data_IF_477825785233
#
_entry.id   IF_477825785233
#
_cell.length_a   1.000
_cell.length_b   1.000
_cell.length_c   1.000
_cell.angle_alpha   90.00
_cell.angle_beta   90.00
_cell.angle_gamma   90.00
#
_symmetry.space_group_name_H-M   'P 1'
#
loop_
_entity.id
_entity.type
_entity.pdbx_description
1 polymer ?
#
# COMPACT_ATOMS: atom_id res chain seq x y z
N UNK A 1 3.93 6.49 -8.75
CA UNK A 1 3.16 7.25 -8.66
C UNK A 1 1.42 6.79 -8.58
N UNK A 2 0.81 7.49 -7.84
CA UNK A 2 -0.75 7.20 -7.08
C UNK A 2 -2.00 8.07 -6.65
N UNK A 3 -2.94 7.46 -6.91
CA UNK A 3 -4.01 8.78 -6.27
C UNK A 3 -4.15 8.57 -5.15
N UNK A 4 -3.97 9.93 -4.42
CA UNK A 4 -5.00 10.08 -2.99
C UNK A 4 -6.17 9.91 -2.50
N UNK A 5 -6.71 10.97 -3.67
CA UNK A 5 -8.24 10.74 -3.69
C UNK A 5 -9.06 11.21 -4.84
N UNK A 6 -10.27 10.33 -4.92
CA UNK A 6 -10.99 10.17 -6.02
C UNK A 6 -10.87 10.89 -7.19
N UNK A 7 -10.86 11.14 -8.40
CA UNK A 7 -10.77 12.17 -9.34
C UNK A 7 -10.82 11.76 -10.99
N UNK A 8 -10.88 12.40 -11.39
CA UNK A 8 -10.99 12.39 -13.42
C UNK A 8 -9.07 12.84 -13.52
N UNK A 9 -8.67 12.13 -14.56
CA UNK A 9 -7.36 12.40 -15.46
C UNK A 9 -7.54 13.65 -16.02
N UNK A 10 -7.59 14.75 -16.33
CA UNK A 10 -7.91 15.86 -16.91
C UNK A 10 -6.67 16.09 -18.00
N UNK A 11 -5.53 15.51 -18.13
CA UNK A 11 -4.87 16.09 -18.76
C UNK A 11 -3.34 15.05 -18.55
N UNK A 12 -2.49 14.63 -19.52
CA UNK A 12 -1.34 13.89 -19.54
C UNK A 12 -0.03 14.16 -20.41
N UNK A 13 0.72 14.67 -19.89
CA UNK A 13 1.72 15.32 -20.70
C UNK A 13 2.99 14.28 -20.57
N UNK A 14 4.11 14.05 -21.36
CA UNK A 14 5.17 13.89 -20.89
C UNK A 14 5.66 13.79 -19.77
N UNK A 15 5.77 15.18 -19.15
CA UNK A 15 6.40 15.60 -18.20
C UNK A 15 5.59 15.87 -16.82
N UNK A 16 4.23 15.47 -16.73
CA UNK A 16 3.26 15.64 -15.69
C UNK A 16 2.15 15.26 -16.46
N UNK A 17 1.60 14.76 -14.96
CA UNK A 17 -0.12 14.17 -15.67
C UNK A 17 -0.74 15.13 -14.53
N UNK A 18 -2.05 15.91 -14.74
CA UNK A 18 -3.29 16.54 -13.84
C UNK A 18 -3.98 15.90 -13.96
N UNK A 19 -4.68 15.49 -12.47
CA UNK A 19 -5.76 14.64 -12.07
C UNK A 19 -6.83 16.27 -11.54
N UNK A 20 -7.86 15.91 -11.46
CA UNK A 20 -9.01 17.11 -10.45
C UNK A 20 -10.20 16.06 -10.12
N UNK A 21 -10.56 16.00 -9.23
CA UNK A 21 -11.76 17.01 -8.33
C UNK A 21 -11.01 18.20 -6.92
N UNK A 22 -11.75 18.99 -7.03
CA UNK A 22 -11.06 19.96 -6.23
C UNK A 22 -9.36 20.67 -6.26
N UNK A 23 -8.47 19.99 -6.67
CA UNK A 23 -7.46 20.37 -6.54
C UNK A 23 -6.57 19.43 -7.47
N UNK A 24 -5.49 20.56 -8.10
CA UNK A 24 -4.83 19.82 -9.53
C UNK A 24 -3.51 19.73 -8.96
N UNK A 25 -2.99 18.24 -9.00
CA UNK A 25 -1.62 18.20 -8.82
C UNK A 25 -1.00 17.58 -10.06
N UNK A 26 -0.09 18.50 -10.38
CA UNK A 26 1.35 18.34 -11.11
C UNK A 26 2.55 17.59 -10.77
N UNK A 27 2.85 16.62 -11.29
CA UNK A 27 4.05 15.90 -11.15
C UNK A 27 4.83 15.47 -11.48
N UNK A 28 6.11 16.39 -11.95
CA UNK A 28 7.32 15.70 -12.81
C UNK A 28 7.60 13.93 -12.57
N UNK A 29 7.48 13.83 -14.07
CA UNK A 29 7.64 12.42 -14.48
C UNK A 29 8.86 12.03 -15.13
N UNK A 30 10.17 12.93 -14.72
CA UNK A 30 11.56 12.56 -15.27
C UNK A 30 12.06 10.77 -15.41
N UNK A 31 12.20 10.50 -15.79
CA UNK A 31 12.24 8.54 -15.91
C UNK A 31 11.34 7.35 -15.68
N UNK A 32 9.88 8.24 -15.62
CA UNK A 32 8.68 7.36 -15.73
C UNK A 32 7.99 7.20 -16.61
N UNK A 33 7.07 6.95 -17.37
CA UNK A 33 6.16 6.51 -18.16
C UNK A 33 4.71 6.56 -17.46
N UNK A 34 4.09 7.30 -18.12
CA UNK A 34 2.47 7.05 -17.33
C UNK A 34 1.54 5.81 -17.69
N UNK A 35 0.79 5.26 -17.06
CA UNK A 35 0.08 4.13 -17.42
C UNK A 35 -1.37 4.26 -17.21
N UNK A 36 -2.13 5.68 -17.49
CA UNK A 36 -3.21 6.06 -17.60
C UNK A 36 -3.41 7.08 -19.03
N UNK A 37 -4.15 6.95 -19.62
CA UNK A 37 -4.85 7.81 -20.78
C UNK A 37 -5.37 9.49 -20.25
N UNK A 38 -5.40 9.92 -21.19
CA UNK A 38 -6.27 11.53 -21.35
C UNK A 38 -7.55 11.30 -21.10
N UNK A 39 -8.29 12.02 -19.98
CA UNK A 39 -9.83 11.70 -19.98
C UNK A 39 -10.06 10.62 -19.27
N UNK A 40 -9.19 9.67 -18.91
CA UNK A 40 -9.30 8.68 -17.79
C UNK A 40 -9.64 8.65 -16.23
N UNK A 41 -10.86 8.04 -16.26
CA UNK A 41 -11.61 7.88 -14.57
C UNK A 41 -10.50 7.05 -13.80
N UNK A 42 -9.92 7.74 -12.77
CA UNK A 42 -9.30 7.05 -11.72
C UNK A 42 -9.72 7.24 -10.53
N UNK A 43 -9.70 5.87 -9.79
CA UNK A 43 -10.11 5.84 -8.24
C UNK A 43 -8.90 6.03 -7.47
N UNK A 44 -9.51 6.11 -6.06
CA UNK A 44 -8.72 6.22 -5.11
C UNK A 44 -7.28 5.09 -5.19
N UNK A 45 -5.66 5.01 -5.46
CA UNK A 45 -5.02 4.37 -5.41
C UNK A 45 -4.77 3.41 -7.04
N UNK A 46 -5.13 3.90 -7.87
CA UNK A 46 -4.99 4.05 -9.67
C UNK A 46 -3.27 4.42 -9.40
N UNK A 47 -2.71 3.87 -10.12
CA UNK A 47 -1.59 3.22 -10.18
C UNK A 47 -1.14 4.36 -11.62
N UNK A 48 -0.59 5.30 -11.92
CA UNK A 48 -0.44 6.28 -12.71
C UNK A 48 1.01 6.52 -13.55
N UNK A 49 1.68 5.34 -13.13
CA UNK A 49 3.23 6.23 -13.55
C UNK A 49 3.84 4.17 -13.66
N UNK A 50 4.78 3.83 -14.22
CA UNK A 50 6.02 3.16 -14.51
C UNK A 50 6.90 3.40 -13.07
N UNK A 51 7.34 1.99 -12.82
CA UNK A 51 8.96 2.23 -11.61
C UNK A 51 8.14 1.54 -10.25
N UNK A 52 9.00 1.96 -9.13
CA UNK A 52 8.67 1.18 -7.94
C UNK A 52 7.81 2.12 -7.42
N UNK A 53 6.94 1.18 -7.02
CA UNK A 53 6.05 1.55 -6.08
C UNK A 53 6.12 1.24 -4.56
N UNK A 54 6.30 2.40 -3.60
CA UNK A 54 6.38 2.34 -1.81
C UNK A 54 4.95 1.57 -1.32
N UNK A 55 5.31 0.74 -0.70
CA UNK A 55 4.24 0.03 -0.65
C UNK A 55 3.63 -0.07 0.59
N UNK A 56 4.33 0.88 1.17
CA UNK A 56 3.80 0.89 2.75
C UNK A 56 2.73 2.21 2.66
N UNK A 57 2.95 3.32 1.87
CA UNK A 57 2.16 4.57 1.65
C UNK A 57 1.23 3.86 0.23
N UNK A 58 1.12 2.79 -0.11
CA UNK A 58 0.01 2.43 -1.11
C UNK A 58 -0.88 2.02 -0.10
N UNK A 59 -0.52 1.20 1.13
CA UNK A 59 -1.60 -0.08 1.82
C UNK A 59 -2.11 1.01 2.50
N UNK A 60 -1.66 2.65 3.25
CA UNK A 60 -2.51 3.19 3.79
C UNK A 60 -3.55 3.83 3.07
N UNK A 61 -3.72 3.96 1.68
CA UNK A 61 -4.44 4.57 0.57
C UNK A 61 -5.45 3.27 0.08
N UNK A 62 -4.83 2.17 -0.22
CA UNK A 62 -5.87 0.81 -0.92
C UNK A 62 -6.28 0.06 0.28
N UNK A 63 -5.84 -0.13 1.48
CA UNK A 63 -5.64 -0.92 2.42
C UNK A 63 -4.91 -2.71 2.25
N UNK A 64 -5.15 -3.74 3.25
CA UNK A 64 -4.20 -4.36 3.27
C UNK A 64 -4.44 -5.40 1.73
N UNK A 65 -5.66 -5.54 1.46
CA UNK A 65 -5.78 -7.25 0.91
C UNK A 65 -5.69 -6.36 -0.57
N UNK A 66 -5.20 -4.94 -1.04
CA UNK A 66 -5.07 -4.50 -2.03
C UNK A 66 -3.93 -4.26 -2.51
N UNK A 67 -2.63 -4.04 -1.43
CA UNK A 67 -1.58 -3.75 -1.19
C UNK A 67 -0.96 -5.43 -1.59
N UNK A 68 -1.39 -6.40 -0.86
CA UNK A 68 -1.13 -8.28 -1.18
C UNK A 68 -1.32 -8.37 -2.37
N UNK A 69 -2.50 -8.18 -3.40
CA UNK A 69 -2.82 -7.97 -4.79
C UNK A 69 -1.94 -7.82 -5.82
N UNK A 70 -1.53 -6.25 -5.13
CA UNK A 70 -0.18 -5.59 -5.91
C UNK A 70 1.10 -6.60 -5.77
N UNK A 71 1.67 -6.82 -5.08
CA UNK A 71 2.94 -7.75 -4.59
C UNK A 71 2.74 -8.89 -5.18
N UNK A 72 1.77 -9.35 -5.41
CA UNK A 72 1.39 -11.05 -5.93
C UNK A 72 1.81 -10.69 -7.46
N UNK A 73 1.02 -9.87 -8.24
CA UNK A 73 1.05 -9.26 -9.33
C UNK A 73 2.92 -9.04 -9.50
N UNK A 74 2.97 -7.89 -9.07
CA UNK A 74 4.48 -7.49 -8.89
C UNK A 74 5.57 -8.67 -8.73
N UNK A 75 5.46 -9.69 -8.39
CA UNK A 75 6.37 -10.74 -8.00
C UNK A 75 6.14 -12.10 -9.39
N UNK A 76 4.91 -12.03 -9.46
CA UNK A 76 4.65 -13.03 -10.42
C UNK A 76 5.34 -12.27 -12.28
N UNK A 77 5.09 -11.34 -12.59
CA UNK A 77 5.44 -10.61 -13.24
C UNK A 77 7.46 -10.75 -13.71
N UNK A 78 7.59 -10.93 -12.52
CA UNK A 78 9.15 -10.86 -12.50
C UNK A 78 9.66 -12.31 -12.88
N UNK A 79 9.28 -13.35 -12.30
CA UNK A 79 9.38 -14.83 -12.72
C UNK A 79 8.65 -15.01 -13.81
N UNK A 80 7.59 -14.76 -14.30
CA UNK A 80 7.53 -14.76 -15.74
C UNK A 80 8.40 -14.44 -16.82
N UNK A 81 8.73 -13.43 -16.59
CA UNK A 81 10.18 -12.73 -17.51
C UNK A 81 11.08 -13.25 -17.31
N UNK A 82 11.22 -14.44 -16.41
CA UNK A 82 12.62 -15.39 -16.72
C UNK A 82 12.28 -16.73 -16.69
N UNK A 83 10.57 -16.92 -17.42
CA UNK A 83 10.46 -18.11 -17.55
C UNK A 83 10.07 -18.92 -16.99
N UNK A 84 9.68 -18.86 -15.45
CA UNK A 84 9.58 -19.68 -14.23
C UNK A 84 8.62 -19.49 -14.14
N UNK A 85 7.28 -20.42 -13.56
CA UNK A 85 5.95 -21.07 -13.11
C UNK A 85 6.05 -21.06 -11.41
N UNK A 86 5.46 -19.80 -11.13
CA UNK A 86 5.40 -19.71 -9.78
C UNK A 86 4.00 -20.09 -9.01
N UNK A 87 3.46 -21.26 -8.61
CA UNK A 87 2.97 -21.39 -7.51
C UNK A 87 1.76 -20.15 -6.70
N UNK A 88 0.76 -19.70 -7.11
CA UNK A 88 0.02 -18.73 -6.07
C UNK A 88 0.15 -19.06 -4.98
N UNK A 89 -0.15 -20.17 -4.33
CA UNK A 89 -0.18 -20.40 -2.77
C UNK A 89 0.94 -20.03 -1.72
N UNK A 90 2.25 -20.30 -2.64
CA UNK A 90 3.38 -20.07 -1.63
C UNK A 90 3.39 -18.39 -2.06
N UNK A 91 3.57 -17.95 -3.23
CA UNK A 91 3.58 -16.30 -3.09
C UNK A 91 2.59 -15.95 -1.96
N UNK A 92 1.57 -16.22 -1.91
CA UNK A 92 0.28 -15.82 -1.00
C UNK A 92 0.68 -16.36 0.46
N UNK A 93 1.25 -17.53 0.87
CA UNK A 93 1.73 -17.84 1.94
C UNK A 93 2.77 -16.74 2.40
N UNK A 94 4.34 -16.53 1.70
CA UNK A 94 4.71 -15.52 1.82
C UNK A 94 4.50 -14.13 2.45
N UNK A 95 3.60 -13.67 1.56
CA UNK A 95 2.66 -12.26 1.75
C UNK A 95 2.08 -12.28 2.47
N UNK A 96 1.20 -13.22 3.22
CA UNK A 96 0.39 -13.23 4.32
C UNK A 96 1.10 -13.07 5.52
N UNK A 97 3.01 -13.94 5.53
CA UNK A 97 3.65 -14.02 6.69
C UNK A 97 4.31 -12.33 6.43
N UNK A 98 4.53 -11.75 5.51
CA UNK A 98 4.97 -10.25 5.66
C UNK A 98 3.88 -9.14 6.57
N UNK A 99 2.52 -9.34 6.21
CA UNK A 99 1.71 -8.94 6.73
C UNK A 99 1.07 -8.95 8.18
N UNK A 100 1.45 -10.22 8.62
CA UNK A 100 1.49 -10.36 9.80
C UNK A 100 1.70 -9.78 11.60
N UNK A 101 2.37 -8.73 11.04
CA UNK A 101 3.55 -8.62 12.21
C UNK A 101 3.72 -6.96 12.13
N UNK A 102 3.37 -6.27 12.87
CA UNK A 102 3.57 -5.02 13.20
C UNK A 102 4.63 -4.41 14.27
N UNK A 103 4.79 -3.20 14.22
CA UNK A 103 5.77 -2.66 14.72
C UNK A 103 5.63 -1.84 16.13
N UNK A 104 6.39 -2.00 16.97
CA UNK A 104 5.76 -1.34 18.23
C UNK A 104 6.79 0.25 18.57
N UNK A 105 5.98 0.79 18.31
CA UNK A 105 6.92 2.24 18.47
C UNK A 105 6.67 2.86 20.27
N UNK A 106 5.49 2.19 20.56
CA UNK A 106 4.63 2.87 22.13
C UNK A 106 4.03 1.90 22.40
N UNK A 107 4.70 1.13 23.63
CA UNK A 107 3.75 0.09 24.08
C UNK A 107 2.72 0.81 24.92
N UNK A 108 2.17 1.72 25.06
CA UNK A 108 1.12 2.20 26.21
C UNK A 108 1.08 1.74 27.51
N UNK A 109 0.17 1.59 27.66
CA UNK A 109 -0.24 0.53 28.93
C UNK A 109 -0.37 -0.59 28.92
N UNK A 110 0.01 -1.07 27.94
CA UNK A 110 0.60 -2.64 27.16
C UNK A 110 1.34 -3.31 28.23
N UNK A 111 2.10 -4.38 27.52
CA UNK A 111 3.14 -5.31 28.03
C UNK A 111 4.14 -5.48 27.44
N UNK A 112 3.86 -4.72 25.92
CA UNK A 112 4.52 -4.81 24.99
C UNK A 112 5.88 -4.44 25.05
N UNK A 113 7.28 -4.70 24.27
CA UNK A 113 8.16 -3.83 24.44
C UNK A 113 8.04 -3.23 23.58
N UNK A 114 8.81 -1.67 23.06
CA UNK A 114 9.04 -0.82 22.03
C UNK A 114 10.19 -0.91 21.68
N UNK A 115 10.01 -0.88 20.07
CA UNK A 115 11.46 -1.28 19.62
C UNK A 115 10.99 -2.54 18.49
N UNK A 116 10.10 -3.48 18.70
CA UNK A 116 9.70 -5.19 18.68
C UNK A 116 8.61 -5.47 17.78
N UNK A 117 8.67 -6.29 17.23
CA UNK A 117 7.79 -6.83 16.10
C UNK A 117 7.17 -7.69 16.82
N UNK A 118 5.44 -7.96 17.62
CA UNK A 118 4.55 -8.48 17.53
C UNK A 118 3.59 -8.82 16.17
N UNK A 119 2.82 -10.19 16.78
CA UNK A 119 1.78 -10.25 15.59
C UNK A 119 0.48 -9.48 15.82
N UNK A 120 0.44 -9.45 14.47
CA UNK A 120 -0.55 -8.05 14.29
C UNK A 120 -2.28 -8.38 15.13
N UNK A 121 -2.76 -9.91 14.95
CA UNK A 121 -4.10 -10.41 15.33
C UNK A 121 -3.60 -10.06 17.30
N UNK A 122 -2.41 -10.25 17.70
CA UNK A 122 -2.39 -10.38 19.44
C UNK A 122 -2.56 -8.71 19.60
N UNK A 123 -1.63 -8.09 18.76
CA UNK A 123 -1.81 -6.36 18.74
C UNK A 123 -2.80 -5.66 19.00
N UNK A 124 -3.75 -6.25 17.79
CA UNK A 124 -5.33 -5.95 17.97
C UNK A 124 -5.96 -6.35 19.22
N UNK A 125 -6.18 -7.44 19.53
CA UNK A 125 -6.45 -7.80 20.58
C UNK A 125 -6.43 -7.14 22.07
N UNK A 126 -5.08 -7.30 22.08
CA UNK A 126 -4.62 -6.18 23.59
C UNK A 126 -5.12 -5.03 23.42
N UNK A 127 -4.59 -4.46 22.48
CA UNK A 127 -5.31 -2.83 22.14
C UNK A 127 -6.91 -2.57 22.47
N UNK A 128 -7.62 -3.65 21.77
CA UNK A 128 -8.83 -3.29 22.05
C UNK A 128 -9.16 -4.20 23.40
N UNK A 129 -9.01 -4.80 24.26
CA UNK A 129 -8.66 -5.19 25.56
C UNK A 129 -8.62 -3.87 26.46
N UNK A 130 -7.58 -3.07 25.69
CA UNK A 130 -7.02 -1.54 26.46
C UNK A 130 -8.31 -0.59 27.01
N UNK A 131 -8.63 -0.50 25.01
CA UNK A 131 -9.94 0.62 24.93
C UNK A 131 -10.94 0.38 25.64
N UNK A 132 -11.68 -1.08 26.19
CA UNK A 132 -12.14 -1.22 26.34
C UNK A 132 -12.04 -0.82 27.69
N UNK A 133 -11.19 -0.96 28.56
CA UNK A 133 -10.46 -0.25 29.85
C UNK A 133 -10.18 0.99 30.38
N UNK A 134 -10.94 1.50 29.30
CA UNK A 134 -10.20 3.09 29.46
C UNK A 134 -8.54 3.28 29.23
N UNK A 135 -8.06 2.39 29.01
CA UNK A 135 -6.21 2.62 29.06
C UNK A 135 -5.54 3.19 28.03
N UNK A 136 -4.33 3.41 27.73
CA UNK A 136 -4.32 3.71 26.63
C UNK A 136 -3.13 2.91 25.76
N UNK A 137 -3.93 2.73 24.49
CA UNK A 137 -3.49 1.16 23.70
C UNK A 137 -2.13 1.65 23.14
N UNK A 138 -1.41 0.60 22.88
CA UNK A 138 -0.16 0.60 21.99
C UNK A 138 0.15 0.98 20.90
N UNK A 139 0.84 1.69 20.36
CA UNK A 139 1.32 2.24 19.02
C UNK A 139 2.36 1.54 17.97
#
# INVERSE_FOLDING_TARGET
MKVKEEGKVLDVKSDHIVFGIQDVFTKSLVGLYPKVSEKQEVYKGTILTTGSLDVREYKDIVGDLEAQKYIIRETKKVYASQGQDLNDKHIELVIKQLFSKVFVEDSGESFFIPGTHVKYEHFIQVNKELESKGKKPAK
#
